data_IF_600946208291
#
_entry.id   IF_600946208291
#
_cell.length_a   1.000
_cell.length_b   1.000
_cell.length_c   1.000
_cell.angle_alpha   90.00
_cell.angle_beta   90.00
_cell.angle_gamma   90.00
#
_symmetry.space_group_name_H-M   'P 1'
#
loop_
_entity.id
_entity.type
_entity.pdbx_description
1 polymer ?
#
# COMPACT_ATOMS: atom_id res chain seq x y z
N UNK A 1 -7.62 -6.18 12.16
CA UNK A 1 -8.44 -4.69 11.21
C UNK A 1 -8.00 -5.54 9.74
N UNK A 2 -6.89 -5.15 9.15
CA UNK A 2 -6.16 -5.15 7.77
C UNK A 2 -6.02 -6.71 7.62
N UNK A 3 -5.85 -7.83 7.84
CA UNK A 3 -6.05 -9.01 7.63
C UNK A 3 -7.75 -9.55 7.38
N UNK A 4 -8.23 -9.12 8.00
CA UNK A 4 -9.98 -9.32 7.50
C UNK A 4 -10.58 -8.34 6.92
N UNK A 5 -9.85 -7.22 5.98
CA UNK A 5 -10.42 -6.38 5.20
C UNK A 5 -10.88 -6.76 4.09
N UNK A 6 -12.04 -6.51 3.23
CA UNK A 6 -12.82 -7.10 2.06
C UNK A 6 -12.62 -6.02 1.18
N UNK A 7 -11.90 -4.91 1.49
CA UNK A 7 -11.78 -3.91 0.40
C UNK A 7 -10.39 -3.33 0.83
N UNK A 8 -8.93 -2.72 0.34
CA UNK A 8 -8.03 -2.49 0.61
C UNK A 8 -7.95 -1.25 -0.47
N UNK A 9 -7.31 -0.04 -0.37
CA UNK A 9 -7.01 1.18 -1.13
C UNK A 9 -5.79 1.47 -1.03
N UNK A 10 -4.87 1.54 -2.22
CA UNK A 10 -3.34 1.40 -1.95
C UNK A 10 -3.03 3.20 -2.94
N UNK A 11 -2.76 3.87 -1.95
CA UNK A 11 -2.56 4.98 -2.70
C UNK A 11 -1.22 5.95 -2.49
N UNK A 12 -0.59 6.39 -3.45
CA UNK A 12 0.96 6.66 -3.19
C UNK A 12 0.75 8.60 -3.30
N UNK A 13 1.60 9.10 -2.12
CA UNK A 13 2.15 10.67 -1.64
C UNK A 13 3.36 10.97 -2.16
N UNK A 14 3.38 12.07 -2.64
CA UNK A 14 4.97 12.67 -2.85
C UNK A 14 5.76 13.77 -1.78
N UNK A 15 4.32 14.11 -1.00
CA UNK A 15 4.37 15.48 -0.47
C UNK A 15 5.38 15.69 1.02
N UNK A 16 5.85 14.46 1.50
CA UNK A 16 6.85 14.34 2.83
C UNK A 16 7.83 12.60 2.59
N UNK A 17 8.42 13.00 1.56
CA UNK A 17 9.36 11.75 1.88
C UNK A 17 11.00 12.30 1.79
N UNK A 18 11.79 11.62 2.61
CA UNK A 18 13.36 11.85 2.69
C UNK A 18 14.14 11.98 1.39
N UNK A 19 14.78 12.57 1.21
CA UNK A 19 15.92 12.51 -0.70
C UNK A 19 16.21 11.11 -0.55
N UNK A 20 15.93 10.04 0.05
CA UNK A 20 16.51 9.12 -0.24
C UNK A 20 15.12 7.71 -1.03
N UNK A 21 14.26 8.42 -0.86
CA UNK A 21 12.63 7.85 -1.33
C UNK A 21 11.83 9.06 -2.10
N UNK A 22 11.20 7.87 -3.34
CA UNK A 22 11.15 8.57 -4.07
C UNK A 22 9.32 9.10 -3.95
N UNK A 23 8.49 8.21 -2.56
CA UNK A 23 7.03 8.36 -2.73
C UNK A 23 7.13 7.55 -1.36
N UNK A 24 5.71 8.22 -0.44
CA UNK A 24 5.01 6.95 0.51
C UNK A 24 4.32 6.78 -0.04
N UNK A 25 3.92 5.29 0.42
CA UNK A 25 2.91 4.72 -0.24
C UNK A 25 1.86 4.02 0.84
N UNK A 26 0.84 4.05 0.46
CA UNK A 26 0.05 3.89 2.45
C UNK A 26 -1.09 2.83 2.01
N UNK A 27 -1.46 1.78 2.59
CA UNK A 27 -2.70 1.14 2.56
C UNK A 27 -3.47 1.27 3.90
N UNK A 28 -5.00 1.65 2.58
CA UNK A 28 -6.14 2.22 3.93
C UNK A 28 -6.94 0.99 3.60
N UNK A 29 -7.93 0.69 4.98
CA UNK A 29 -9.41 0.00 4.73
C UNK A 29 -10.47 0.60 5.57
N UNK A 30 -11.07 0.45 4.49
CA UNK A 30 -12.20 1.43 5.27
C UNK A 30 -13.20 0.47 5.73
N UNK A 31 -13.53 1.38 7.23
CA UNK A 31 -13.99 0.83 8.45
C UNK A 31 -15.24 1.92 8.93
N UNK A 32 -16.33 1.30 8.88
CA UNK A 32 -17.47 2.15 9.31
C UNK A 32 -17.23 3.33 8.42
N UNK A 33 -17.49 3.18 7.22
CA UNK A 33 -17.36 4.29 6.46
C UNK A 33 -16.30 5.89 6.67
N UNK A 34 -14.82 5.05 7.25
CA UNK A 34 -13.73 5.88 7.32
C UNK A 34 -12.78 4.67 6.84
N UNK A 35 -12.02 5.88 5.67
CA UNK A 35 -10.60 5.22 5.29
C UNK A 35 -9.67 5.67 6.70
N UNK A 36 -9.13 4.79 6.75
CA UNK A 36 -7.98 4.55 7.73
C UNK A 36 -6.89 3.96 7.08
N UNK A 37 -5.60 4.66 7.40
CA UNK A 37 -4.19 4.13 7.28
C UNK A 37 -3.88 3.18 7.89
N UNK A 38 -3.05 2.10 7.40
CA UNK A 38 -3.00 0.85 8.01
C UNK A 38 -1.46 0.62 7.84
N UNK A 39 -0.53 0.96 7.27
CA UNK A 39 0.57 0.60 6.39
C UNK A 39 0.69 1.57 5.74
N UNK A 40 2.72 1.79 6.17
CA UNK A 40 3.17 2.78 5.85
C UNK A 40 4.55 2.27 4.80
N UNK A 41 4.50 2.26 3.45
CA UNK A 41 5.52 1.85 3.25
C UNK A 41 6.46 3.08 2.34
N UNK A 42 8.17 2.88 2.53
CA UNK A 42 8.69 3.97 1.77
C UNK A 42 9.20 3.22 0.74
N UNK A 43 8.73 4.11 -0.77
CA UNK A 43 9.45 3.26 -2.02
C UNK A 43 10.16 3.91 -2.26
N UNK A 44 11.58 3.48 -2.82
CA UNK A 44 12.54 4.30 -3.31
C UNK A 44 12.33 4.68 -5.17
N UNK A 45 11.22 4.44 -5.68
CA UNK A 45 10.50 4.29 -6.61
C UNK A 45 9.49 3.83 -7.36
N UNK A 46 8.90 4.31 -8.44
CA UNK A 46 8.15 4.04 -9.15
C UNK A 46 7.69 2.36 -9.98
N UNK A 47 8.95 1.85 -10.31
CA UNK A 47 9.24 0.72 -10.85
C UNK A 47 8.27 -0.63 -10.37
N UNK A 48 7.43 -1.19 -11.37
CA UNK A 48 6.64 -2.49 -10.83
C UNK A 48 7.06 -3.41 -10.32
N UNK A 49 8.61 -3.53 -10.58
CA UNK A 49 9.47 -4.22 -9.33
C UNK A 49 9.71 -4.27 -8.21
N UNK A 50 9.30 -2.73 -7.64
CA UNK A 50 9.44 -2.34 -6.69
C UNK A 50 7.93 -2.34 -5.90
N UNK A 51 6.53 -2.07 -6.52
CA UNK A 51 5.68 -2.03 -6.10
C UNK A 51 5.38 -3.58 -6.08
N UNK A 52 5.58 -4.87 -6.69
CA UNK A 52 5.30 -6.56 -6.21
C UNK A 52 6.12 -6.93 -5.65
N UNK A 53 7.18 -5.87 -5.41
CA UNK A 53 8.17 -6.34 -3.81
C UNK A 53 7.84 -6.11 -2.66
N UNK A 54 7.06 -4.74 -2.36
CA UNK A 54 6.49 -4.28 -0.75
C UNK A 54 5.21 -5.24 -0.85
N UNK A 55 4.12 -5.44 -1.97
CA UNK A 55 2.96 -6.55 -1.80
C UNK A 55 3.79 -7.54 -1.29
N UNK A 56 4.93 -8.49 -2.09
CA UNK A 56 5.69 -9.24 -1.10
C UNK A 56 6.65 -9.43 0.35
N UNK A 57 6.57 -8.50 0.46
CA UNK A 57 6.77 -7.80 2.05
C UNK A 57 5.41 -8.49 2.87
N UNK A 58 4.66 -7.53 2.43
CA UNK A 58 3.19 -7.16 3.15
C UNK A 58 2.90 -8.50 3.41
N UNK A 59 2.95 -10.08 2.25
CA UNK A 59 2.18 -10.76 2.37
C UNK A 59 2.78 -11.47 2.80
N UNK A 60 3.99 -11.76 3.27
CA UNK A 60 5.27 -12.45 4.06
C UNK A 60 5.12 -11.84 5.60
N UNK A 61 4.77 -10.74 6.26
CA UNK A 61 4.26 -10.17 7.68
C UNK A 61 3.36 -10.58 7.47
N UNK A 62 1.91 -10.74 6.68
CA UNK A 62 0.66 -10.83 7.07
C UNK A 62 0.49 -12.34 6.28
N UNK A 63 0.57 -13.50 6.61
CA UNK A 63 0.66 -14.44 5.64
C UNK A 63 -0.70 -14.63 5.27
N UNK A 64 -1.83 -14.18 6.26
CA UNK A 64 -3.24 -14.78 6.09
C UNK A 64 -3.79 -13.65 5.57
N UNK A 65 -3.46 -12.24 4.73
CA UNK A 65 -3.71 -11.09 4.34
C UNK A 65 -4.48 -11.11 2.67
N UNK A 66 -5.13 -11.63 2.36
CA UNK A 66 -5.87 -12.04 0.94
C UNK A 66 -7.05 -11.41 1.35
N UNK A 67 -7.23 -9.66 0.50
CA UNK A 67 -8.06 -8.89 0.30
C UNK A 67 -8.73 -9.18 -0.84
N UNK A 68 -10.28 -9.55 -0.81
CA UNK A 68 -10.75 -9.71 -2.40
C UNK A 68 -10.63 -8.37 -3.39
N UNK A 69 -10.73 -7.56 -2.56
CA UNK A 69 -10.75 -6.08 -3.33
C UNK A 69 -9.36 -5.38 -3.03
N UNK A 70 -9.15 -5.25 -4.31
CA UNK A 70 -7.76 -4.24 -4.18
C UNK A 70 -8.01 -2.70 -5.24
N UNK A 71 -7.80 -1.75 -4.76
CA UNK A 71 -7.52 -0.42 -5.68
C UNK A 71 -6.59 0.28 -5.63
N UNK A 72 -5.88 -0.06 -6.55
CA UNK A 72 -4.69 0.31 -6.39
C UNK A 72 -4.81 1.61 -7.40
N UNK A 73 -3.90 3.33 -7.10
CA UNK A 73 -3.38 4.01 -7.92
C UNK A 73 -2.11 3.61 -8.49
N UNK A 74 -1.79 3.24 -9.70
CA UNK A 74 -0.33 3.06 -10.60
C UNK A 74 -0.73 3.93 -11.51
N UNK A 75 0.42 4.65 -11.08
CA UNK A 75 0.68 5.95 -12.75
C UNK A 75 2.31 5.00 -13.42
N UNK A 76 1.47 4.56 -14.80
CA UNK A 76 2.35 4.21 -15.36
C UNK A 76 3.77 5.36 -15.77
N UNK A 77 4.95 5.32 -15.47
CA UNK A 77 5.80 6.36 -15.93
C UNK A 77 5.95 5.72 -17.11
#
# INVERSE_FOLDING_TARGET
>A
MLENATHIYLDGTFSVVPELYFQLYTIHVEYLHHMLPTVYVLLPGKKQCLYREMLRQIKNLLPNFDPPNVMIDFERA
#
